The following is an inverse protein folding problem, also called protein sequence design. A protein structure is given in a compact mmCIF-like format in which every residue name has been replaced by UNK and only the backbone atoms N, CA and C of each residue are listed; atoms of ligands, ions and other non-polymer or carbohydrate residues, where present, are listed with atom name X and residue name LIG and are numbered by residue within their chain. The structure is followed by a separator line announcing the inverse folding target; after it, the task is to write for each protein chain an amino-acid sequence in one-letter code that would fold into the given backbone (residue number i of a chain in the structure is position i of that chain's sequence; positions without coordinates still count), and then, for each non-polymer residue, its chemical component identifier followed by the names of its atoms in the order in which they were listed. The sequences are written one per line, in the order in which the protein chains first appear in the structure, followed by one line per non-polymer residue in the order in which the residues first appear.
data_IF_970664886467
#
_entry.id   IF_970664886467
#
_cell.length_a   1.000
_cell.length_b   1.000
_cell.length_c   1.000
_cell.angle_alpha   90.00
_cell.angle_beta   90.00
_cell.angle_gamma   90.00
#
_symmetry.space_group_name_H-M   'P 1'
#
loop_
_entity.id
_entity.type
_entity.pdbx_description
1 polymer ?
#
# COMPACT_ATOMS: atom_id res chain seq x y z
N UNK A 1 -26.25 16.63 -11.33
CA UNK A 1 -25.51 15.67 -10.32
C UNK A 1 -26.11 14.61 -10.31
N UNK A 2 -25.01 14.17 -11.33
CA UNK A 2 -25.72 12.82 -11.79
C UNK A 2 -24.40 11.98 -11.18
N UNK A 3 -25.05 10.89 -10.36
CA UNK A 3 -24.62 9.93 -9.23
C UNK A 3 -23.71 9.04 -9.73
N UNK A 4 -22.30 9.15 -9.58
CA UNK A 4 -21.29 8.02 -9.72
C UNK A 4 -20.79 6.65 -8.87
N UNK A 5 -22.02 6.90 -7.62
CA UNK A 5 -22.02 6.22 -6.37
C UNK A 5 -21.67 4.44 -6.92
N UNK A 6 -21.95 4.23 -8.14
CA UNK A 6 -22.43 2.37 -8.17
C UNK A 6 -20.52 1.79 -7.70
N UNK A 7 -20.78 0.72 -7.45
CA UNK A 7 -19.37 -0.27 -7.23
C UNK A 7 -19.05 -0.43 -8.62
N UNK A 8 -17.61 -0.45 -8.89
CA UNK A 8 -17.04 -0.78 -10.24
C UNK A 8 -16.07 -1.96 -10.01
N UNK A 9 -16.85 -2.65 -10.93
CA UNK A 9 -16.16 -3.96 -11.60
C UNK A 9 -14.44 -3.54 -11.56
N UNK A 10 -13.60 -5.09 -11.77
CA UNK A 10 -12.21 -4.66 -12.01
C UNK A 10 -11.90 -4.35 -13.31
N UNK A 11 -12.81 -4.50 -14.57
CA UNK A 11 -12.54 -4.16 -15.96
C UNK A 11 -13.01 -2.54 -15.77
N UNK A 12 -14.20 -2.27 -15.43
CA UNK A 12 -14.55 -1.02 -15.83
C UNK A 12 -13.39 -0.08 -14.46
N UNK A 13 -12.86 -0.56 -13.69
CA UNK A 13 -12.01 0.37 -12.72
C UNK A 13 -10.61 0.41 -13.71
N UNK A 14 -9.90 -0.58 -14.58
CA UNK A 14 -9.43 -0.81 -15.52
C UNK A 14 -9.27 0.51 -15.97
N UNK A 15 -10.37 0.30 -16.55
CA UNK A 15 -10.82 1.12 -18.32
C UNK A 15 -10.58 2.51 -17.64
N UNK A 16 -11.27 3.20 -16.08
CA UNK A 16 -11.53 4.39 -15.83
C UNK A 16 -9.86 4.74 -15.34
N UNK A 17 -9.11 3.96 -15.10
CA UNK A 17 -7.47 4.84 -14.41
C UNK A 17 -6.91 4.54 -15.54
N UNK A 18 -7.02 3.83 -16.53
CA UNK A 18 -6.03 3.65 -17.90
C UNK A 18 -5.51 4.89 -18.38
N UNK A 19 -6.71 5.51 -18.26
CA UNK A 19 -7.12 6.88 -19.09
C UNK A 19 -6.50 8.20 -18.42
N UNK A 20 -6.44 7.67 -17.16
CA UNK A 20 -6.33 8.80 -15.70
C UNK A 20 -4.30 9.03 -15.44
N UNK A 21 -3.69 10.62 -15.63
CA UNK A 21 -2.55 11.18 -15.26
C UNK A 21 -2.38 10.48 -13.67
N UNK A 22 -1.97 9.72 -13.27
CA UNK A 22 -2.00 8.83 -11.79
C UNK A 22 -1.19 10.03 -11.67
N UNK A 23 0.16 9.91 -11.90
CA UNK A 23 1.66 10.85 -11.43
C UNK A 23 1.12 12.22 -10.79
N UNK A 24 0.09 13.00 -11.74
CA UNK A 24 -0.41 14.12 -11.40
C UNK A 24 -1.73 14.09 -10.47
N UNK A 25 -2.45 12.96 -10.14
CA UNK A 25 -3.57 12.71 -9.54
C UNK A 25 -3.78 13.20 -7.88
N UNK A 26 -4.36 14.11 -7.95
CA UNK A 26 -4.39 14.33 -5.79
C UNK A 26 -4.99 13.01 -5.50
N UNK A 27 -4.37 13.38 -4.02
CA UNK A 27 -4.89 11.77 -3.00
C UNK A 27 -6.09 11.65 -3.37
N UNK A 28 -7.52 12.85 -3.10
CA UNK A 28 -8.17 12.28 -2.65
C UNK A 28 -9.27 12.25 -3.91
N UNK A 29 -8.34 12.53 -5.38
CA UNK A 29 -9.55 11.87 -6.47
C UNK A 29 -8.70 10.20 -6.53
N UNK A 30 -7.98 10.13 -6.23
CA UNK A 30 -7.34 8.68 -6.12
C UNK A 30 -7.96 7.86 -4.32
N UNK A 31 -8.08 7.90 -3.70
CA UNK A 31 -9.15 7.54 -3.04
C UNK A 31 -10.86 7.67 -3.05
N UNK A 32 -11.24 8.45 -3.36
CA UNK A 32 -12.65 8.02 -4.25
C UNK A 32 -12.57 7.15 -5.05
N UNK A 33 -12.19 7.10 -6.05
CA UNK A 33 -11.83 6.11 -6.88
C UNK A 33 -11.54 4.78 -6.82
N UNK A 34 -10.54 4.61 -5.73
CA UNK A 34 -10.15 3.26 -5.11
C UNK A 34 -11.52 2.91 -4.55
N UNK A 35 -12.01 3.69 -3.38
CA UNK A 35 -12.78 2.89 -2.37
C UNK A 35 -14.50 2.49 -3.58
N UNK A 36 -14.62 3.10 -4.72
CA UNK A 36 -15.54 2.59 -5.48
C UNK A 36 -15.28 1.20 -6.10
N UNK A 37 -13.99 0.52 -6.14
CA UNK A 37 -13.78 -0.64 -6.41
C UNK A 37 -14.39 -1.74 -5.61
N UNK A 38 -15.00 -2.22 -6.34
CA UNK A 38 -15.90 -3.85 -6.13
C UNK A 38 -14.98 -4.94 -5.14
N UNK A 39 -14.65 -5.05 -3.98
CA UNK A 39 -13.93 -6.28 -4.14
C UNK A 39 -15.05 -7.61 -3.70
N UNK A 40 -15.23 -8.24 -4.32
CA UNK A 40 -16.19 -9.27 -4.55
C UNK A 40 -14.77 -10.03 -4.41
N UNK A 41 -15.70 -11.49 -3.77
CA UNK A 41 -15.35 -12.77 -2.78
C UNK A 41 -14.71 -13.75 -3.84
N UNK A 42 -14.85 -13.46 -5.43
CA UNK A 42 -14.02 -14.42 -6.05
C UNK A 42 -13.31 -13.52 -6.38
N UNK A 43 -13.14 -12.41 -6.87
CA UNK A 43 -11.57 -11.71 -7.21
C UNK A 43 -10.95 -11.45 -6.18
N UNK A 44 -10.89 -11.51 -4.67
CA UNK A 44 -9.96 -11.66 -3.60
C UNK A 44 -9.73 -12.90 -2.90
N UNK A 45 -10.97 -13.84 -2.71
CA UNK A 45 -10.09 -15.15 -2.61
C UNK A 45 -9.67 -16.14 -3.47
N UNK A 46 -9.40 -15.48 -5.31
CA UNK A 46 -8.73 -16.36 -5.77
C UNK A 46 -7.06 -15.94 -5.76
N UNK A 47 -6.58 -14.97 -4.95
CA UNK A 47 -5.52 -14.39 -4.53
C UNK A 47 -5.42 -14.74 -3.73
N UNK A 48 -5.80 -15.16 -2.06
CA UNK A 48 -5.39 -15.34 -0.91
C UNK A 48 -4.41 -16.39 -1.08
N UNK A 49 -3.20 -15.95 -0.69
CA UNK A 49 -2.03 -17.31 -0.17
C UNK A 49 -1.19 -16.31 0.61
N UNK A 50 -0.72 -17.27 1.92
CA UNK A 50 -0.49 -16.68 2.97
C UNK A 50 1.07 -17.68 2.54
N UNK A 51 2.12 -16.67 3.28
CA UNK A 51 3.72 -17.38 3.59
C UNK A 51 3.92 -17.40 4.87
N UNK A 52 4.91 -18.61 5.42
CA UNK A 52 5.48 -18.53 6.62
C UNK A 52 6.56 -17.38 7.04
N UNK A 53 7.32 -17.27 5.60
CA UNK A 53 8.45 -16.48 6.03
C UNK A 53 8.56 -14.47 6.39
N UNK A 54 7.04 -14.13 5.82
CA UNK A 54 7.09 -12.72 6.10
C UNK A 54 5.21 -13.10 5.03
N UNK A 55 4.77 -11.32 5.02
CA UNK A 55 3.62 -11.38 4.43
C UNK A 55 3.88 -11.76 3.47
N UNK A 56 2.63 -12.60 2.37
CA UNK A 56 2.62 -12.49 1.18
C UNK A 56 2.13 -11.62 0.30
N UNK A 57 2.50 -11.12 -0.90
CA UNK A 57 2.23 -10.29 -1.84
C UNK A 57 2.04 -10.30 -3.16
N UNK A 58 0.45 -10.68 -3.05
CA UNK A 58 -0.12 -11.42 -4.39
C UNK A 58 -0.88 -10.66 -5.32
N UNK A 59 -0.49 -11.04 -6.56
CA UNK A 59 -0.18 -9.58 -7.62
C UNK A 59 -1.69 -10.02 -8.57
N UNK A 60 -2.80 -8.85 -8.03
CA UNK A 60 -4.07 -9.29 -9.08
C UNK A 60 -3.95 -8.57 -10.29
N UNK A 61 -3.53 -7.68 -10.48
CA UNK A 61 -2.83 -6.92 -11.74
C UNK A 61 -2.13 -5.83 -11.61
N UNK A 62 -1.38 -5.32 -12.77
CA UNK A 62 -0.58 -4.34 -12.84
C UNK A 62 -0.68 -4.06 -14.25
N UNK A 63 -0.89 -2.51 -14.44
CA UNK A 63 -1.11 -1.82 -15.53
C UNK A 63 0.24 -0.38 -15.78
N UNK A 64 0.52 0.15 -16.67
CA UNK A 64 1.11 1.57 -16.46
C UNK A 64 1.14 2.72 -15.42
N UNK A 65 -0.14 2.51 -14.95
CA UNK A 65 -1.12 3.75 -14.77
C UNK A 65 -0.90 2.94 -12.23
N UNK A 66 -1.72 1.90 -12.80
CA UNK A 66 -1.60 1.52 -10.96
C UNK A 66 -1.65 -0.24 -10.97
N UNK A 67 -1.33 -0.56 -9.50
CA UNK A 67 -1.05 -2.19 -9.71
C UNK A 67 -2.14 -2.08 -8.35
N UNK A 68 -2.92 -3.85 -7.88
CA UNK A 68 -4.04 -4.53 -7.32
C UNK A 68 -3.34 -5.35 -6.96
N UNK A 69 -2.88 -5.29 -5.62
CA UNK A 69 -2.30 -6.69 -4.49
C UNK A 69 -3.23 -7.36 -3.48
N UNK A 70 -3.20 -8.20 -3.25
CA UNK A 70 -3.92 -8.64 -2.35
C UNK A 70 -2.41 -9.40 -1.51
N UNK A 71 -3.10 -8.55 -0.13
CA UNK A 71 -1.57 -9.21 0.85
C UNK A 71 -2.31 -9.97 1.84
N UNK A 72 -1.66 -10.92 2.01
CA UNK A 72 -2.43 -11.99 3.28
C UNK A 72 -1.29 -12.12 4.68
N UNK A 73 -1.26 -11.69 5.39
CA UNK A 73 -0.57 -11.57 7.06
C UNK A 73 -0.91 -12.42 7.48
N UNK A 74 0.17 -13.74 8.09
CA UNK A 74 -0.25 -14.45 9.17
C UNK A 74 0.29 -13.51 10.48
N UNK A 75 -0.39 -13.90 11.94
CA UNK A 75 -0.26 -13.57 12.86
C UNK A 75 1.46 -13.12 13.22
N UNK A 76 1.53 -11.64 13.79
CA UNK A 76 2.85 -11.18 14.51
C UNK A 76 3.76 -10.63 12.82
N UNK A 77 3.08 -11.13 12.01
CA UNK A 77 3.74 -10.70 10.34
C UNK A 77 3.51 -8.56 10.66
N UNK A 78 4.64 -8.39 9.83
CA UNK A 78 4.38 -6.60 9.59
C UNK A 78 5.35 -6.36 8.43
N UNK A 79 4.90 -5.22 7.95
CA UNK A 79 6.04 -4.27 6.93
C UNK A 79 6.99 -3.56 7.85
N UNK A 80 8.37 -3.50 6.99
CA UNK A 80 8.75 -2.41 7.29
C UNK A 80 8.51 -1.08 7.30
N UNK A 81 8.84 -0.38 8.33
CA UNK A 81 8.58 1.27 8.51
C UNK A 81 8.79 2.37 6.94
N UNK A 82 7.99 2.38 6.64
CA UNK A 82 8.23 2.88 4.56
C UNK A 82 7.78 4.08 4.30
N UNK A 83 7.70 4.41 3.08
CA UNK A 83 7.32 4.95 2.61
C UNK A 83 7.20 4.50 0.82
N UNK A 84 6.26 4.90 0.47
CA UNK A 84 5.92 4.21 -1.30
C UNK A 84 6.48 5.09 -2.14
N UNK A 85 7.90 5.64 -2.23
CA UNK A 85 8.66 6.47 -3.11
C UNK A 85 7.77 7.41 -4.05
N UNK A 86 6.36 8.18 -3.38
CA UNK A 86 5.90 9.09 -4.21
C UNK A 86 4.88 8.29 -4.74
N UNK A 87 4.54 7.24 -4.79
CA UNK A 87 3.22 6.30 -5.35
C UNK A 87 2.32 6.73 -4.59
N UNK A 88 0.87 7.02 -4.87
CA UNK A 88 -0.48 6.63 -3.93
C UNK A 88 -1.05 5.99 -3.52
N UNK A 89 -1.33 5.25 -2.45
CA UNK A 89 -1.86 4.48 -1.96
C UNK A 89 -3.15 4.05 -0.99
N UNK A 90 -4.06 3.41 -1.56
CA UNK A 90 -5.37 3.30 -0.61
C UNK A 90 -5.29 1.26 -0.37
N UNK A 91 -5.09 1.11 0.88
CA UNK A 91 -5.13 0.04 1.54
C UNK A 91 -6.70 -0.15 2.37
N UNK A 92 -7.30 -1.27 2.08
CA UNK A 92 -8.68 -1.97 2.35
C UNK A 92 -8.73 -3.04 3.07
N UNK A 93 -9.11 -3.19 4.35
CA UNK A 93 -9.54 -4.26 4.91
C UNK A 93 -10.19 -5.10 4.48
N UNK A 94 -9.91 -6.70 4.37
CA UNK A 94 -11.13 -7.52 3.25
C UNK A 94 -11.38 -8.55 4.46
N UNK A 95 -10.78 -8.90 5.40
CA UNK A 95 -10.37 -9.83 6.64
C UNK A 95 -9.69 -9.35 7.79
N UNK A 96 -10.22 -9.27 8.86
CA UNK A 96 -9.30 -9.72 9.82
C UNK A 96 -9.02 -8.36 10.42
N UNK A 97 -7.74 -7.68 11.37
CA UNK A 97 -7.57 -6.27 11.91
C UNK A 97 -6.15 -6.51 11.58
N UNK A 98 -6.07 -4.73 10.96
CA UNK A 98 -5.13 -4.57 10.40
C UNK A 98 -4.84 -3.09 11.70
N UNK A 99 -3.45 -3.13 12.20
CA UNK A 99 -2.30 -2.21 12.80
C UNK A 99 -1.99 -1.33 11.54
N UNK A 100 -2.51 0.05 11.66
CA UNK A 100 -1.48 0.65 10.90
C UNK A 100 -0.73 1.62 11.93
N UNK A 101 0.17 2.15 11.57
CA UNK A 101 1.14 2.64 12.28
C UNK A 101 1.63 4.27 10.92
N UNK A 102 1.33 5.22 11.66
CA UNK A 102 2.23 6.44 11.28
C UNK A 102 3.42 7.04 11.79
N UNK A 103 4.38 7.48 11.22
CA UNK A 103 5.74 7.73 11.43
C UNK A 103 5.60 9.01 10.81
N UNK A 104 7.01 10.12 11.89
CA UNK A 104 7.26 11.41 11.18
C UNK A 104 8.85 11.30 11.27
N UNK A 105 9.63 11.40 10.85
CA UNK A 105 11.24 11.94 10.73
C UNK A 105 10.78 12.99 11.74
N UNK A 106 12.45 12.71 13.01
CA UNK A 106 12.49 13.78 14.10
C UNK A 106 13.19 15.46 13.68
N UNK A 107 13.17 15.01 12.58
CA UNK A 107 13.88 16.46 12.02
C UNK A 107 12.12 17.56 11.63
N UNK A 108 10.93 16.63 11.34
CA UNK A 108 9.87 17.51 10.79
C UNK A 108 9.94 16.99 9.70
N UNK A 109 10.30 16.31 8.49
CA UNK A 109 10.52 16.20 7.49
C UNK A 109 9.45 14.78 7.21
N UNK A 110 8.82 14.53 6.26
CA UNK A 110 8.22 13.48 5.22
C UNK A 110 9.22 12.90 4.98
N UNK A 111 9.00 11.51 4.41
CA UNK A 111 9.67 10.73 3.52
C UNK A 111 9.49 11.30 1.83
N UNK A 112 9.28 10.45 0.96
CA UNK A 112 9.89 10.64 -0.58
C UNK A 112 8.26 11.06 -1.03
N UNK A 113 7.95 12.31 -1.87
CA UNK A 113 7.03 12.77 -2.17
C UNK A 113 6.69 12.59 -3.70
N UNK A 114 8.35 12.16 -4.41
CA UNK A 114 7.91 12.67 -5.82
C UNK A 114 7.92 11.00 -6.15
N UNK A 115 7.38 10.41 -7.59
CA UNK A 115 7.39 9.35 -8.11
C UNK A 115 8.40 8.91 -8.75
N UNK A 116 9.79 8.35 -7.96
CA UNK A 116 10.34 7.80 -8.56
C UNK A 116 11.86 8.37 -8.04
N UNK A 117 11.64 9.21 -7.29
CA UNK A 117 12.17 10.70 -6.23
C UNK A 117 13.38 9.24 -5.57
N UNK A 118 13.12 8.04 -5.10
CA UNK A 118 14.09 7.57 -4.53
C UNK A 118 15.39 6.70 -5.44
N UNK A 119 14.61 6.76 -6.81
CA UNK A 119 15.91 6.35 -7.73
C UNK A 119 17.24 7.04 -7.87
N UNK A 120 17.21 8.34 -7.58
CA UNK A 120 18.14 9.31 -8.27
C UNK A 120 18.24 10.50 -7.35
N UNK A 121 17.35 10.98 -6.10
CA UNK A 121 17.68 11.97 -5.72
C UNK A 121 18.50 11.36 -4.29
N UNK A 122 18.66 12.38 -3.42
CA UNK A 122 18.96 12.17 -2.04
C UNK A 122 17.87 11.68 -0.85
N UNK A 123 18.38 10.56 0.17
CA UNK A 123 17.22 9.75 0.77
C UNK A 123 17.18 10.67 1.50
N UNK A 124 15.96 10.82 2.32
CA UNK A 124 15.79 11.54 3.47
C UNK A 124 16.14 10.59 4.65
N UNK A 125 16.97 11.50 5.55
CA UNK A 125 17.66 10.79 6.46
C UNK A 125 17.35 11.42 8.21
N UNK A 126 17.56 10.43 8.65
CA UNK A 126 17.43 10.60 10.08
C UNK A 126 16.24 9.66 10.69
N UNK A 127 16.68 9.43 12.33
CA UNK A 127 15.67 8.30 12.40
C UNK A 127 13.62 9.04 12.65
N UNK A 128 12.76 7.79 12.60
CA UNK A 128 11.22 8.14 13.29
C UNK A 128 11.15 8.37 14.01
N UNK A 129 9.88 8.32 14.28
CA UNK A 129 9.31 8.36 15.66
C UNK A 129 8.16 8.26 15.40
N UNK A 130 7.36 7.44 16.14
CA UNK A 130 5.50 7.05 15.66
C UNK A 130 4.58 8.27 16.00
N UNK A 131 4.27 8.57 15.74
CA UNK A 131 3.08 9.97 15.61
C UNK A 131 1.47 9.14 15.57
N UNK A 132 1.06 8.43 15.60
CA UNK A 132 -0.25 7.95 15.68
C UNK A 132 -0.10 5.97 15.47
N UNK A 133 -1.33 5.53 15.56
CA UNK A 133 -1.82 4.39 15.48
C UNK A 133 -3.35 4.03 15.97
N UNK A 134 -2.96 3.14 14.96
CA UNK A 134 -4.81 2.77 15.04
C UNK A 134 -5.21 1.56 14.78
N UNK A 135 -5.92 0.61 14.63
CA UNK A 135 -6.68 -0.99 14.48
C UNK A 135 -7.79 -0.19 13.61
N UNK A 136 -7.68 -1.11 12.04
CA UNK A 136 -8.84 -1.06 11.48
C UNK A 136 -9.66 -2.83 11.14
N UNK A 137 -10.78 -2.13 11.36
CA UNK A 137 -11.49 -3.91 10.89
C UNK A 137 -12.65 -3.69 10.07
N UNK A 138 -13.19 -4.80 9.88
CA UNK A 138 -13.97 -4.87 8.74
C UNK A 138 -13.72 -3.94 7.56
N UNK A 139 -14.66 -3.37 6.43
CA UNK A 139 -14.47 -2.81 5.51
C UNK A 139 -13.84 -1.38 5.66
N UNK A 140 -12.90 -1.50 7.10
CA UNK A 140 -12.13 -0.07 7.06
C UNK A 140 -10.88 -0.10 5.68
N UNK A 141 -10.98 0.98 5.40
CA UNK A 141 -9.71 1.54 4.29
C UNK A 141 -8.76 2.77 5.27
N UNK A 142 -7.25 2.30 5.24
CA UNK A 142 -6.16 3.31 5.59
C UNK A 142 -5.61 4.18 4.07
N UNK A 143 -6.08 5.85 4.26
CA UNK A 143 -5.24 6.08 3.32
C UNK A 143 -3.51 6.83 3.31
N UNK A 144 -2.62 6.48 2.53
CA UNK A 144 -1.40 6.84 2.89
C UNK A 144 -1.07 7.48 1.90
N UNK A 145 -0.96 8.96 2.37
CA UNK A 145 -0.12 9.86 1.85
C UNK A 145 0.88 10.35 0.95
N UNK A 146 1.23 10.62 0.10
CA UNK A 146 2.71 10.70 -0.89
C UNK A 146 3.23 11.25 0.22
N UNK A 147 4.29 10.59 0.36
CA UNK A 147 5.43 10.92 1.72
C UNK A 147 5.26 10.43 2.99
N UNK A 148 4.06 9.78 2.76
CA UNK A 148 3.75 9.23 4.82
C UNK A 148 4.74 8.18 5.12
N UNK A 149 4.91 7.84 5.72
CA UNK A 149 6.02 6.77 6.16
C UNK A 149 4.79 6.08 6.80
N UNK A 150 4.88 5.44 7.15
CA UNK A 150 4.22 3.83 8.22
C UNK A 150 5.04 2.92 7.74
N UNK A 151 3.93 2.09 8.97
CA UNK A 151 3.90 0.57 9.10
C UNK A 151 2.86 -0.10 9.24
N UNK A 152 2.57 -1.37 8.45
CA UNK A 152 1.16 -2.27 8.98
C UNK A 152 1.65 -3.77 9.48
N UNK A 153 0.28 -4.12 10.28
CA UNK A 153 0.78 -5.31 10.81
C UNK A 153 -0.06 -6.17 11.05
N UNK A 154 0.13 -6.84 11.22
CA UNK A 154 -1.32 -7.99 12.05
C UNK A 154 -0.87 -8.61 13.49
N UNK A 155 -1.12 -8.01 14.35
CA UNK A 155 -1.45 -8.12 15.56
C UNK A 155 -1.88 -9.04 16.41
N UNK A 156 -3.35 -9.19 15.60
CA UNK A 156 -4.30 -10.32 16.10
C UNK A 156 -3.58 -12.19 15.95
N UNK A 157 -4.30 -12.77 16.79
CA UNK A 157 -4.30 -14.39 16.58
C UNK A 157 -4.77 -15.07 15.29
N UNK A 158 -5.47 -13.89 14.50
CA UNK A 158 -5.82 -14.31 13.04
C UNK A 158 -5.34 -14.19 12.03
N UNK A 159 -5.69 -14.48 10.87
CA UNK A 159 -4.75 -14.35 9.48
C UNK A 159 -5.75 -13.17 9.26
N UNK A 160 -4.81 -12.00 8.60
CA UNK A 160 -5.46 -11.04 7.97
C UNK A 160 -5.37 -10.71 6.30
N UNK A 161 -5.78 -9.68 5.72
CA UNK A 161 -5.93 -10.48 4.25
C UNK A 161 -6.59 -8.86 4.02
N UNK A 162 -5.47 -7.94 3.29
CA UNK A 162 -5.57 -6.91 2.58
C UNK A 162 -5.66 -6.18 1.40
N UNK A 163 -6.28 -5.57 0.97
CA UNK A 163 -6.17 -5.19 -0.72
C UNK A 163 -5.48 -3.53 -0.99
N UNK A 164 -4.32 -3.71 -1.98
CA UNK A 164 -3.90 -2.33 -1.99
C UNK A 164 -4.07 -2.35 -3.29
N UNK A 165 -4.09 -1.22 -3.29
CA UNK A 165 -3.74 0.02 -5.01
C UNK A 165 -2.90 0.62 -5.10
N UNK A 166 -1.94 0.86 -5.41
CA UNK A 166 -1.09 1.82 -5.97
C UNK A 166 -0.60 2.47 -7.04
N UNK A 167 -0.76 3.76 -6.75
CA UNK A 167 -0.41 4.64 -8.38
C UNK A 167 0.23 5.93 -8.33
N UNK A 168 1.13 5.31 -9.20
CA UNK A 168 1.70 4.57 -10.14
C UNK A 168 2.18 3.07 -9.46
N UNK A 169 2.40 2.00 -10.16
CA UNK A 169 2.70 0.81 -9.45
C UNK A 169 3.73 0.97 -8.42
N UNK A 170 3.89 0.08 -7.48
CA UNK A 170 4.90 0.30 -6.51
C UNK A 170 6.01 -0.98 -6.85
N UNK A 171 7.13 0.34 -7.46
CA UNK A 171 8.47 -0.79 -7.42
C UNK A 171 9.73 -0.73 -6.32
N UNK A 172 9.54 0.41 -5.73
CA UNK A 172 10.97 0.47 -5.02
C UNK A 172 10.12 1.07 -3.47
N UNK A 173 10.58 0.84 -2.59
CA UNK A 173 10.16 1.65 -0.69
C UNK A 173 11.06 2.38 -0.47
N UNK A 174 11.02 2.88 0.67
CA UNK A 174 11.99 4.06 1.47
C UNK A 174 11.85 3.45 2.48
N UNK A 175 12.83 2.27 3.26
CA UNK A 175 13.10 1.96 4.52
C UNK A 175 13.45 2.99 5.42
N UNK A 176 12.99 3.55 6.87
CA UNK A 176 13.28 4.26 7.88
C UNK A 176 13.52 3.24 9.13
N UNK A 177 14.47 3.84 9.91
CA UNK A 177 14.99 3.17 11.13
C UNK A 177 14.27 4.19 12.29
N UNK A 178 13.52 3.72 13.76
CA UNK A 178 13.42 4.60 14.76
C UNK A 178 15.03 4.81 15.23
N UNK A 179 15.58 4.44 15.09
CA UNK A 179 17.32 4.39 16.08
C UNK A 179 17.97 4.97 15.45
N UNK A 180 18.44 4.72 13.93
CA UNK A 180 19.20 5.25 13.07
C UNK A 180 18.69 5.72 11.72
N UNK A 181 20.27 6.95 11.88
CA UNK A 181 19.97 8.01 10.12
C UNK A 181 20.16 7.66 9.45
N UNK A 182 20.11 6.14 9.37
CA UNK A 182 20.23 5.31 7.67
C UNK A 182 18.52 5.15 7.44
N UNK A 183 18.38 5.15 6.29
CA UNK A 183 17.40 5.23 5.02
C UNK A 183 17.74 4.14 3.81
N UNK A 184 17.15 3.07 3.69
CA UNK A 184 17.66 2.67 1.98
C UNK A 184 16.28 2.34 1.51
N UNK A 185 16.73 2.18 0.09
CA UNK A 185 15.64 1.63 -1.18
C UNK A 185 15.95 0.35 -1.01
N UNK A 186 14.43 -0.52 -0.39
CA UNK A 186 14.56 -1.67 -1.01
C UNK A 186 12.72 -1.80 -2.07
N UNK A 187 13.72 -3.12 -2.90
CA UNK A 187 12.81 -3.11 -4.16
C UNK A 187 11.86 -4.39 -3.92
N UNK A 188 10.67 -4.06 -3.98
CA UNK A 188 9.71 -5.35 -4.06
C UNK A 188 9.68 -6.32 -4.46
N UNK A 189 8.97 -7.17 -4.59
CA UNK A 189 8.71 -8.74 -4.99
C UNK A 189 7.39 -8.87 -5.10
N UNK A 190 6.38 -9.85 -5.85
CA UNK A 190 5.38 -10.58 -5.55
C UNK A 190 5.74 -11.75 -4.91
N UNK A 191 4.60 -12.23 -4.38
CA UNK A 191 4.62 -13.67 -3.45
C UNK A 191 5.16 -15.15 -5.08
N UNK A 192 4.26 -14.82 -5.41
CA UNK A 192 4.08 -16.03 -6.34
C UNK A 192 4.65 -15.51 -8.06
N UNK A 193 5.75 -14.83 -8.19
CA UNK A 193 6.48 -14.50 -9.27
C UNK A 193 8.05 -15.68 -9.04
N UNK A 194 8.60 -16.09 -8.00
CA UNK A 194 9.43 -16.66 -7.59
C UNK A 194 9.12 -18.28 -7.85
N UNK A 195 8.05 -18.42 -7.71
CA UNK A 195 7.86 -19.94 -7.85
C UNK A 195 8.06 -20.52 -9.66
N UNK A 196 8.35 -20.11 -10.29
CA UNK A 196 8.58 -20.16 -11.62
C UNK A 196 9.83 -19.69 -12.65
N UNK A 197 10.83 -19.54 -12.17
CA UNK A 197 12.12 -18.98 -12.25
C UNK A 197 13.20 -20.19 -12.15
#
# INVERSE_FOLDING_TARGET
MTGTDSPLSLERFILETSRADTRNMPQAAFNEMALRLDLDDALVGAHVNFSDDHYARNLVCRTAAFELLVLCWKPGQASTIHDHAGSLNVTRVYLGDLTSRTFRRRDGGRGVTEVGGAAGGELPRGPVELIDEQVLSGAGAAVVDRGEIHQLANESEAGLVTVHLYAPPLTDIVVYSRTEAHTEVQRLRYSLADDFA
#
